data_IF_388467711259
#
_entry.id   IF_388467711259
#
_cell.length_a   1.000
_cell.length_b   1.000
_cell.length_c   1.000
_cell.angle_alpha   90.00
_cell.angle_beta   90.00
_cell.angle_gamma   90.00
#
_symmetry.space_group_name_H-M   'P 1'
#
loop_
_entity.id
_entity.type
_entity.pdbx_description
1 polymer ?
#
# COMPACT_ATOMS: atom_id res chain seq x y z
N UNK A 1 15.02 21.62 -3.13
CA UNK A 1 15.59 20.34 -3.26
C UNK A 1 15.22 19.64 -2.26
N UNK A 2 15.09 18.07 -2.83
CA UNK A 2 14.00 17.04 -2.34
C UNK A 2 14.26 17.18 -0.73
N UNK A 3 13.27 17.28 -0.20
CA UNK A 3 12.95 16.36 1.11
C UNK A 3 13.33 15.18 1.62
N UNK A 4 14.51 14.57 2.02
CA UNK A 4 13.99 13.28 2.23
C UNK A 4 13.97 12.81 3.39
N UNK A 5 12.93 11.76 3.56
CA UNK A 5 12.47 11.11 4.83
C UNK A 5 13.45 9.41 4.79
N UNK A 6 14.17 9.12 5.89
CA UNK A 6 14.70 7.71 6.47
C UNK A 6 13.59 7.22 7.08
N UNK A 7 13.67 6.01 6.91
CA UNK A 7 12.60 4.61 7.24
C UNK A 7 13.23 3.78 7.57
N UNK A 8 13.53 3.22 8.60
CA UNK A 8 14.18 1.44 8.48
C UNK A 8 12.83 1.06 9.18
N UNK A 9 12.97 -0.43 9.37
CA UNK A 9 12.47 -1.29 9.62
C UNK A 9 13.12 -2.93 9.98
N UNK A 10 12.86 -3.71 10.75
CA UNK A 10 13.07 -5.08 10.91
C UNK A 10 12.32 -6.18 10.64
N UNK A 11 12.53 -7.39 10.73
CA UNK A 11 12.38 -8.68 10.89
C UNK A 11 11.80 -9.57 9.36
N UNK A 12 12.26 -8.54 8.45
CA UNK A 12 12.39 -8.64 7.15
C UNK A 12 13.01 -10.35 6.83
N UNK A 13 12.42 -10.85 5.74
CA UNK A 13 13.42 -12.20 5.35
C UNK A 13 14.33 -11.69 4.59
N UNK A 14 15.83 -12.40 4.70
CA UNK A 14 16.64 -12.05 3.74
C UNK A 14 16.81 -12.03 2.28
N UNK A 15 16.83 -10.78 1.71
CA UNK A 15 16.45 -10.73 0.25
C UNK A 15 15.16 -10.49 -0.04
N UNK A 16 14.45 -10.29 0.46
CA UNK A 16 13.00 -10.13 0.46
C UNK A 16 13.07 -9.11 -0.36
N UNK A 17 11.86 -8.89 -1.52
CA UNK A 17 11.25 -7.30 -2.26
C UNK A 17 10.41 -6.99 -1.38
N UNK A 18 11.01 -5.37 -1.07
CA UNK A 18 10.07 -4.93 0.57
C UNK A 18 9.51 -3.94 -0.32
N UNK A 19 8.02 -3.85 -0.07
CA UNK A 19 7.39 -2.74 -1.05
C UNK A 19 7.46 -1.52 0.24
N UNK A 20 7.82 -0.37 0.06
CA UNK A 20 7.25 0.79 0.61
C UNK A 20 5.83 1.40 0.02
N UNK A 21 4.92 1.53 0.96
CA UNK A 21 3.78 2.01 0.35
C UNK A 21 3.23 3.17 1.78
N UNK A 22 2.81 4.47 1.04
CA UNK A 22 1.96 5.13 1.85
C UNK A 22 0.80 5.16 2.43
N UNK A 23 0.24 5.42 2.98
CA UNK A 23 -1.06 4.60 3.51
C UNK A 23 -2.17 6.57 2.68
N UNK A 24 -2.56 6.88 1.93
CA UNK A 24 -3.41 7.52 1.01
C UNK A 24 -4.69 7.64 1.56
N UNK A 25 -5.09 6.22 1.74
CA UNK A 25 -6.58 6.52 2.00
C UNK A 25 -7.23 5.46 3.07
N UNK A 26 -8.03 5.63 3.72
CA UNK A 26 -8.57 4.80 4.72
C UNK A 26 -10.11 4.07 4.65
N UNK A 27 -10.63 3.11 4.72
CA UNK A 27 -11.84 2.21 4.39
C UNK A 27 -12.11 1.04 5.32
N UNK A 28 -13.44 1.48 6.24
CA UNK A 28 -13.81 0.55 6.96
C UNK A 28 -14.10 -1.29 6.74
N UNK A 29 -13.89 -2.12 7.38
CA UNK A 29 -14.23 -3.55 7.05
C UNK A 29 -15.74 -3.27 7.74
N UNK A 30 -16.55 -4.21 6.85
CA UNK A 30 -18.05 -4.34 7.16
C UNK A 30 -17.98 -5.86 8.04
N UNK A 31 -19.24 -5.76 8.94
CA UNK A 31 -19.29 -6.43 10.11
C UNK A 31 -18.66 -8.13 9.66
N UNK A 32 -19.11 -8.24 8.72
CA UNK A 32 -18.51 -9.65 8.20
C UNK A 32 -16.95 -9.55 8.01
N UNK A 33 -16.40 -8.38 8.21
CA UNK A 33 -14.71 -8.45 7.66
C UNK A 33 -14.65 -8.30 6.45
N UNK A 34 -15.57 -7.85 5.14
CA UNK A 34 -14.89 -7.65 3.90
C UNK A 34 -14.44 -6.02 3.66
N UNK A 35 -13.43 -5.40 3.49
CA UNK A 35 -12.84 -4.52 2.83
C UNK A 35 -13.25 -3.97 1.38
N UNK A 36 -13.68 -2.99 1.03
CA UNK A 36 -13.44 -2.61 -0.49
C UNK A 36 -13.55 -1.20 -0.58
N UNK A 37 -12.63 -0.61 -1.64
CA UNK A 37 -11.73 0.66 -1.56
C UNK A 37 -12.16 0.92 -3.14
N UNK A 38 -12.53 2.05 -3.43
CA UNK A 38 -11.97 2.56 -4.73
C UNK A 38 -10.75 3.92 -4.93
N UNK A 39 -10.29 3.75 -5.56
CA UNK A 39 -8.78 4.63 -5.72
C UNK A 39 -8.63 5.15 -6.86
N UNK A 40 -8.64 6.41 -6.61
CA UNK A 40 -8.60 7.81 -7.82
C UNK A 40 -7.14 7.32 -8.25
N UNK A 41 -6.96 6.61 -9.63
CA UNK A 41 -5.66 6.45 -10.44
C UNK A 41 -5.30 7.49 -10.68
N UNK A 42 -5.66 8.72 -11.06
CA UNK A 42 -5.15 9.82 -11.97
C UNK A 42 -4.55 10.66 -10.60
N UNK A 43 -4.86 10.39 -9.48
CA UNK A 43 -3.91 11.53 -7.90
C UNK A 43 -2.97 10.23 -8.24
N UNK A 44 -2.72 9.50 -8.37
CA UNK A 44 -1.51 8.41 -7.90
C UNK A 44 -0.90 8.20 -9.17
N UNK A 45 -1.00 8.71 -10.28
CA UNK A 45 -0.40 8.65 -11.64
C UNK A 45 0.71 8.84 -11.51
N UNK A 46 1.24 9.89 -10.45
CA UNK A 46 2.80 10.13 -10.71
C UNK A 46 3.65 8.58 -10.17
N UNK A 47 2.89 7.82 -8.83
CA UNK A 47 3.24 7.09 -8.38
C UNK A 47 3.70 5.71 -8.83
N UNK A 48 1.99 5.28 -10.29
CA UNK A 48 2.21 4.42 -10.67
C UNK A 48 2.90 4.68 -11.86
N UNK A 49 3.40 5.44 -12.53
CA UNK A 49 4.19 5.45 -13.29
C UNK A 49 5.54 5.08 -13.51
N UNK A 50 6.33 5.47 -11.83
CA UNK A 50 7.65 4.55 -11.22
C UNK A 50 7.85 3.72 -10.89
N UNK A 51 6.38 2.98 -10.33
CA UNK A 51 6.13 1.75 -8.89
C UNK A 51 5.82 0.56 -10.41
N UNK A 52 5.58 -0.38 -9.51
CA UNK A 52 4.69 -1.89 -9.96
C UNK A 52 3.27 -1.49 -10.14
N UNK A 53 2.61 -0.93 -9.41
CA UNK A 53 1.32 -0.65 -9.49
C UNK A 53 0.83 -1.36 -8.70
N UNK A 54 0.94 -1.43 -7.64
CA UNK A 54 0.51 -2.26 -6.25
C UNK A 54 -0.29 -1.30 -5.06
N UNK A 55 -1.60 -2.07 -5.05
CA UNK A 55 -2.39 -1.37 -3.55
C UNK A 55 -2.09 -2.59 -2.56
N UNK A 56 -2.38 -2.23 -1.20
CA UNK A 56 -2.11 -2.51 0.08
C UNK A 56 -3.88 -2.76 0.43
N UNK A 57 -4.34 -3.47 0.41
CA UNK A 57 -5.20 -3.48 2.01
C UNK A 57 -4.75 -3.84 3.19
N UNK A 58 -4.24 -2.70 4.15
CA UNK A 58 -3.70 -3.19 5.86
C UNK A 58 -4.64 -3.34 6.74
N UNK A 59 -5.52 -4.18 7.05
CA UNK A 59 -6.47 -4.32 8.49
C UNK A 59 -5.37 -3.54 9.53
N UNK A 60 -5.16 -2.57 10.26
CA UNK A 60 -4.53 -1.93 10.93
C UNK A 60 -4.73 -2.57 12.64
N UNK A 61 -5.89 -3.20 12.50
CA UNK A 61 -5.71 -4.21 13.75
C UNK A 61 -5.78 -5.81 13.43
N UNK A 62 -6.30 -6.13 12.46
CA UNK A 62 -5.73 -7.84 12.61
C UNK A 62 -4.16 -8.29 11.92
N UNK A 63 -3.39 -7.14 11.15
CA UNK A 63 -2.32 -7.09 10.50
C UNK A 63 -3.12 -7.89 9.05
N UNK A 64 -4.19 -7.80 8.85
CA UNK A 64 -4.46 -9.11 7.37
C UNK A 64 -3.85 -8.02 6.42
N UNK A 65 -3.41 -8.71 5.49
CA UNK A 65 -2.50 -7.89 3.89
C UNK A 65 -3.23 -8.91 2.97
N UNK A 66 -4.33 -7.80 1.99
CA UNK A 66 -4.54 -8.27 0.59
C UNK A 66 -3.51 -7.27 -0.30
N UNK A 67 -2.63 -7.39 -1.03
CA UNK A 67 -1.92 -6.82 -1.98
C UNK A 67 -2.67 -7.10 -3.70
N UNK A 68 -3.16 -6.33 -4.37
CA UNK A 68 -3.98 -6.04 -5.75
C UNK A 68 -3.11 -5.27 -6.43
N UNK A 69 -2.77 -6.09 -7.69
CA UNK A 69 -2.03 -5.48 -8.91
C UNK A 69 -3.15 -4.81 -9.64
N UNK A 70 -2.86 -3.18 -9.81
CA UNK A 70 -3.88 -2.52 -10.87
C UNK A 70 -3.13 -2.35 -12.27
N UNK A 71 -4.22 -2.33 -13.41
CA UNK A 71 -3.61 -1.98 -14.60
C UNK A 71 -2.81 -0.74 -14.54
N UNK A 72 -1.67 -0.27 -14.85
CA UNK A 72 -1.37 1.00 -15.60
C UNK A 72 -2.32 1.49 -16.58
#
# INVERSE_FOLDING_TARGET
MPELVEVTGEGFVPGEDVAVALIVAHTDATATGHARTLIDTGHLAPVLAEGTGEVVLLGRVSGTVHIRRVPR
#
